data_IF_431372245439
#
_entry.id   IF_431372245439
#
_cell.length_a   1.000
_cell.length_b   1.000
_cell.length_c   1.000
_cell.angle_alpha   90.00
_cell.angle_beta   90.00
_cell.angle_gamma   90.00
#
_symmetry.space_group_name_H-M   'P 1'
#
loop_
_entity.id
_entity.type
_entity.pdbx_description
1 polymer ?
#
# COMPACT_ATOMS: atom_id res chain seq x y z
N UNK A 1 19.67 -21.86 -9.72
CA UNK A 1 19.80 -22.35 -8.56
C UNK A 1 20.47 -21.23 -7.75
N UNK A 2 21.17 -20.66 -7.35
CA UNK A 2 21.72 -19.51 -7.08
C UNK A 2 20.44 -18.54 -6.13
N UNK A 3 20.21 -18.06 -7.43
CA UNK A 3 18.87 -17.20 -7.39
C UNK A 3 17.42 -18.20 -6.78
N UNK A 4 16.65 -18.94 -6.49
CA UNK A 4 15.83 -20.02 -5.85
C UNK A 4 15.91 -20.04 -4.59
N UNK A 5 17.44 -20.70 -4.33
CA UNK A 5 17.83 -20.74 -3.09
C UNK A 5 17.82 -19.43 -2.19
N UNK A 6 18.32 -18.56 -2.56
CA UNK A 6 18.38 -17.41 -2.36
C UNK A 6 17.30 -16.55 -1.91
N UNK A 7 16.17 -16.74 -2.80
CA UNK A 7 15.13 -16.37 -2.72
C UNK A 7 14.46 -17.07 -1.47
N UNK A 8 14.60 -18.31 -1.64
CA UNK A 8 13.64 -18.80 -0.22
C UNK A 8 14.77 -18.96 1.11
N UNK A 9 15.76 -18.17 1.30
CA UNK A 9 16.25 -17.53 2.47
C UNK A 9 15.66 -16.37 3.30
N UNK A 10 15.23 -15.29 1.81
CA UNK A 10 14.84 -14.31 1.74
C UNK A 10 13.49 -14.38 2.86
N UNK A 11 12.64 -15.73 1.98
CA UNK A 11 11.08 -15.87 2.57
C UNK A 11 11.45 -16.53 3.94
N UNK A 12 12.32 -17.47 4.42
CA UNK A 12 12.95 -17.88 5.46
C UNK A 12 12.56 -16.57 6.85
N UNK A 13 13.78 -16.13 6.28
CA UNK A 13 14.00 -14.48 7.21
C UNK A 13 12.90 -14.02 7.32
N UNK A 14 11.81 -13.94 6.47
CA UNK A 14 10.62 -12.99 6.48
C UNK A 14 9.08 -13.54 7.52
N UNK A 15 9.96 -15.21 7.87
CA UNK A 15 8.63 -16.38 8.39
C UNK A 15 8.47 -15.39 10.24
N UNK A 16 9.14 -14.75 10.89
CA UNK A 16 9.25 -14.28 12.38
C UNK A 16 8.39 -13.15 12.03
N UNK A 17 8.38 -12.46 11.20
CA UNK A 17 7.78 -10.94 11.09
C UNK A 17 6.09 -11.30 10.50
N UNK A 18 6.43 -12.39 9.53
CA UNK A 18 4.51 -12.60 9.55
C UNK A 18 3.85 -13.56 10.46
N UNK A 19 4.19 -14.29 11.16
CA UNK A 19 4.10 -14.59 12.45
C UNK A 19 3.22 -13.97 13.20
N UNK A 20 4.04 -12.97 13.79
CA UNK A 20 4.38 -12.11 14.99
C UNK A 20 2.95 -10.83 14.31
N UNK A 21 2.67 -10.75 13.19
CA UNK A 21 1.53 -9.76 12.83
C UNK A 21 0.58 -10.72 12.26
N UNK A 22 0.29 -11.88 12.39
CA UNK A 22 -0.98 -12.78 11.48
C UNK A 22 -1.75 -12.20 12.43
N UNK A 23 -3.20 -12.31 12.01
CA UNK A 23 -4.34 -11.98 12.57
C UNK A 23 -4.62 -10.25 13.37
N UNK A 24 -3.45 -9.41 13.34
CA UNK A 24 -3.25 -8.50 13.73
C UNK A 24 -4.04 -7.51 12.28
N UNK A 25 -4.78 -6.22 12.84
CA UNK A 25 -5.06 -4.88 11.59
C UNK A 25 -4.00 -4.52 11.67
N UNK A 26 -3.38 -3.90 10.53
CA UNK A 26 -2.31 -2.75 10.18
C UNK A 26 -2.91 -1.79 9.32
N UNK A 27 -3.33 -0.63 10.10
CA UNK A 27 -3.45 0.65 9.28
C UNK A 27 -2.38 1.46 8.76
N UNK A 28 -2.48 1.49 7.56
CA UNK A 28 -1.42 1.91 6.28
C UNK A 28 -2.17 3.34 5.72
N UNK A 29 -1.64 4.43 5.98
CA UNK A 29 -1.89 5.75 5.31
C UNK A 29 -1.32 5.72 3.81
N UNK A 30 -2.46 5.32 2.49
CA UNK A 30 -2.01 5.59 0.75
C UNK A 30 -2.02 6.95 0.71
N UNK A 31 -1.21 7.71 0.20
CA UNK A 31 -1.22 8.96 0.02
C UNK A 31 -0.19 9.62 -0.63
N UNK A 32 -0.55 10.90 -1.55
CA UNK A 32 0.96 11.60 -2.34
C UNK A 32 1.40 10.61 -3.24
N UNK A 33 2.68 11.17 -3.99
CA UNK A 33 3.18 10.72 -5.24
C UNK A 33 2.62 8.95 -5.40
N UNK A 34 2.59 8.49 -4.14
CA UNK A 34 2.48 7.04 -5.05
C UNK A 34 0.85 6.28 -4.91
N UNK A 35 -0.60 7.57 -4.96
CA UNK A 35 -1.22 7.52 -5.92
C UNK A 35 -1.85 8.40 -7.39
N UNK A 36 -0.38 8.54 -7.57
CA UNK A 36 -0.90 9.35 -9.06
C UNK A 36 0.21 8.45 -9.70
N UNK A 37 1.55 8.10 -9.87
CA UNK A 37 1.99 7.26 -10.72
C UNK A 37 1.45 5.44 -10.53
N UNK A 38 1.13 5.16 -11.74
CA UNK A 38 0.04 4.57 -11.99
C UNK A 38 1.38 2.86 -11.69
N UNK A 39 2.57 2.52 -11.56
CA UNK A 39 3.47 1.45 -11.38
C UNK A 39 3.16 1.67 -9.71
N UNK A 40 3.54 2.68 -9.37
CA UNK A 40 3.06 2.59 -7.19
C UNK A 40 2.24 2.19 -7.43
N UNK A 41 0.84 3.08 -8.00
CA UNK A 41 -0.11 2.11 -7.38
C UNK A 41 -0.54 0.45 -7.19
N UNK A 42 0.06 0.13 -8.82
CA UNK A 42 -0.08 -1.52 -8.52
C UNK A 42 0.91 -2.07 -7.72
N UNK A 43 2.18 -1.51 -7.51
CA UNK A 43 2.85 -1.73 -6.61
C UNK A 43 2.21 -2.11 -4.94
N UNK A 44 1.87 -1.15 -4.74
CA UNK A 44 0.65 -0.85 -3.56
C UNK A 44 -0.16 -1.69 -3.14
N UNK A 45 -0.93 -2.01 -4.74
CA UNK A 45 -2.30 -3.18 -4.32
C UNK A 45 -1.84 -4.29 -4.32
N UNK A 46 -0.37 -5.03 -5.22
CA UNK A 46 0.30 -6.33 -4.68
C UNK A 46 0.60 -6.40 -3.36
N UNK A 47 1.46 -5.44 -2.94
CA UNK A 47 2.04 -5.42 -1.05
C UNK A 47 0.64 -5.93 -0.48
N UNK A 48 -0.59 -4.85 -0.47
CA UNK A 48 -1.72 -4.85 0.48
C UNK A 48 -1.87 -6.46 0.17
N UNK A 49 -2.18 -7.37 -1.23
CA UNK A 49 -2.95 -8.66 -1.34
C UNK A 49 -1.86 -9.36 -0.67
N UNK A 50 -0.39 -9.02 -0.62
CA UNK A 50 0.54 -9.99 0.10
C UNK A 50 0.05 -10.41 1.57
N UNK A 51 0.30 -9.08 2.41
CA UNK A 51 -0.30 -8.66 3.79
C UNK A 51 -1.72 -9.64 3.89
N UNK A 52 -2.41 -9.59 3.33
CA UNK A 52 -3.56 -10.08 3.38
C UNK A 52 -3.63 -11.72 3.15
N UNK A 53 -2.70 -12.05 2.04
CA UNK A 53 -2.67 -13.71 2.08
C UNK A 53 -1.82 -14.10 3.39
N UNK A 54 -0.78 -13.82 4.04
CA UNK A 54 -0.25 -14.12 4.61
C UNK A 54 -0.94 -14.03 6.12
N UNK A 55 -2.14 -13.48 6.26
CA UNK A 55 -3.21 -13.57 7.46
C UNK A 55 -3.06 -12.01 8.27
N UNK A 56 -2.49 -11.01 7.78
CA UNK A 56 -2.21 -10.16 8.57
C UNK A 56 -3.85 -9.14 7.60
N UNK A 57 -3.99 -8.16 8.15
CA UNK A 57 -5.83 -7.61 7.91
C UNK A 57 -5.25 -6.33 8.06
N UNK A 58 -4.51 -5.54 6.90
CA UNK A 58 -4.59 -3.98 5.84
C UNK A 58 -5.84 -3.63 5.77
N UNK A 59 -5.82 -2.48 6.61
CA UNK A 59 -6.72 -1.51 6.52
C UNK A 59 -5.98 -0.57 5.63
N UNK A 60 -6.59 0.31 5.05
CA UNK A 60 -6.04 1.72 3.98
C UNK A 60 -6.95 2.80 4.50
N UNK A 61 -6.25 3.87 4.76
CA UNK A 61 -6.77 4.56 4.80
C UNK A 61 -6.50 5.97 3.67
N UNK A 62 -7.17 6.43 2.51
CA UNK A 62 -6.46 7.69 1.31
C UNK A 62 -7.07 9.20 1.81
N UNK A 63 -5.93 9.30 0.99
CA UNK A 63 -6.26 11.05 0.93
C UNK A 63 -7.25 11.22 -0.76
N UNK A 64 -7.11 12.55 -1.02
CA UNK A 64 -8.04 12.90 -2.41
C UNK A 64 -8.14 13.98 -2.69
N UNK A 65 -6.98 15.01 -2.04
CA UNK A 65 -6.52 16.07 -2.24
C UNK A 65 -6.68 16.98 -4.18
N UNK A 66 -5.66 16.15 -4.93
CA UNK A 66 -5.36 16.27 -6.45
C UNK A 66 -7.08 16.47 -6.79
N UNK A 67 -8.25 15.45 -6.37
CA UNK A 67 -9.05 14.86 -7.09
C UNK A 67 -10.29 16.48 -6.39
N UNK A 68 -10.13 16.74 -5.43
CA UNK A 68 -11.23 17.17 -4.97
C UNK A 68 -10.80 19.05 -5.07
N UNK A 69 -9.32 19.44 -5.61
CA UNK A 69 -9.24 20.27 -6.44
C UNK A 69 -9.43 20.71 -7.44
N UNK A 70 -9.01 19.86 -8.26
CA UNK A 70 -9.73 19.55 -9.81
C UNK A 70 -10.90 20.05 -10.10
N UNK A 71 -12.15 19.26 -9.01
CA UNK A 71 -13.16 19.37 -9.44
C UNK A 71 -13.66 20.59 -8.81
N UNK A 72 -12.85 21.14 -7.18
CA UNK A 72 -13.27 22.42 -7.45
C UNK A 72 -12.86 23.86 -8.50
N UNK A 73 -11.76 23.63 -9.01
CA UNK A 73 -11.17 24.48 -10.01
C UNK A 73 -12.76 23.86 -11.53
N UNK A 74 -13.22 22.93 -11.72
CA UNK A 74 -13.59 22.57 -12.67
C UNK A 74 -15.52 23.30 -12.45
N UNK A 75 -15.78 23.86 -11.05
CA UNK A 75 -16.74 24.60 -10.67
C UNK A 75 -16.29 25.89 -10.23
N UNK A 76 -15.38 26.68 -10.23
CA UNK A 76 -15.25 28.02 -10.35
C UNK A 76 -14.68 28.48 -8.61
N UNK A 77 -14.28 27.14 -8.16
CA UNK A 77 -14.16 27.30 -6.44
C UNK A 77 -12.31 27.27 -6.60
N UNK A 78 -11.99 28.50 -5.51
CA UNK A 78 -10.63 28.43 -5.20
C UNK A 78 -11.19 27.56 -3.82
N UNK A 79 -9.53 26.20 -3.95
CA UNK A 79 -9.12 25.31 -2.64
C UNK A 79 -8.73 26.47 -1.77
N UNK A 80 -9.71 26.58 -0.41
CA UNK A 80 -9.04 26.65 0.92
C UNK A 80 -8.87 25.53 2.00
N UNK A 81 -7.17 25.29 2.31
CA UNK A 81 -6.96 24.43 3.54
C UNK A 81 -6.53 24.64 4.50
#
# INVERSE_FOLDING_TARGET
MDNEVKRVEILMEALPYIREFRGKSIIIKYGGAAMEQADLKESFALDVILLHLVGINPVIVHGGGPQIGALMKRLGKEPEF
#
